data_IF_286102324692
#
_entry.id   IF_286102324692
#
_cell.length_a   1.000
_cell.length_b   1.000
_cell.length_c   1.000
_cell.angle_alpha   90.00
_cell.angle_beta   90.00
_cell.angle_gamma   90.00
#
_symmetry.space_group_name_H-M   'P 1'
#
loop_
_entity.id
_entity.type
_entity.pdbx_description
1 polymer ?
#
# COMPACT_ATOMS: atom_id res chain seq x y z
N UNK A 1 -28.21 40.97 -8.81
CA UNK A 1 -28.34 39.38 -8.30
C UNK A 1 -27.43 38.43 -9.41
N UNK A 2 -26.16 38.39 -9.94
CA UNK A 2 -25.83 37.54 -11.10
C UNK A 2 -24.84 36.64 -10.04
N UNK A 3 -24.20 35.14 -9.86
CA UNK A 3 -23.05 34.56 -9.39
C UNK A 3 -22.34 34.22 -10.51
N UNK A 4 -20.92 34.85 -10.00
CA UNK A 4 -20.01 34.45 -11.23
C UNK A 4 -19.25 33.20 -11.28
N UNK A 5 -19.39 32.58 -12.49
CA UNK A 5 -18.50 31.05 -12.68
C UNK A 5 -17.18 31.02 -12.33
N UNK A 6 -17.22 29.92 -11.08
CA UNK A 6 -15.91 29.58 -10.54
C UNK A 6 -15.38 28.40 -11.73
N UNK A 7 -14.52 28.55 -12.47
CA UNK A 7 -14.02 27.16 -12.93
C UNK A 7 -12.58 26.38 -12.03
N UNK A 8 -14.46 25.51 -12.22
CA UNK A 8 -13.22 24.31 -11.39
C UNK A 8 -12.08 23.75 -12.15
N UNK A 9 -11.17 23.88 -11.25
CA UNK A 9 -9.83 22.74 -11.47
C UNK A 9 -10.05 21.71 -11.11
N UNK A 10 -10.31 20.67 -11.77
CA UNK A 10 -10.49 18.62 -12.03
C UNK A 10 -8.48 18.39 -11.45
N UNK A 11 -8.89 17.86 -10.15
CA UNK A 11 -7.45 17.43 -10.02
C UNK A 11 -7.51 16.24 -10.58
N UNK A 12 -6.12 16.47 -11.25
CA UNK A 12 -5.90 14.87 -12.30
C UNK A 12 -5.01 13.89 -11.14
N UNK A 13 -5.45 12.52 -11.51
CA UNK A 13 -5.08 11.32 -10.98
C UNK A 13 -5.92 10.81 -9.52
N UNK A 14 -6.83 10.60 -9.45
CA UNK A 14 -7.78 9.24 -9.16
C UNK A 14 -7.86 8.09 -10.70
N UNK A 15 -6.80 7.65 -10.71
CA UNK A 15 -7.09 6.62 -11.82
C UNK A 15 -7.14 4.98 -11.33
N UNK A 16 -8.03 4.61 -11.16
CA UNK A 16 -8.22 2.86 -11.26
C UNK A 16 -7.43 2.28 -11.58
N UNK A 17 -6.88 1.36 -11.23
CA UNK A 17 -6.34 0.10 -11.39
C UNK A 17 -6.05 -0.19 -13.36
N UNK A 18 -6.35 -0.11 -13.90
CA UNK A 18 -6.67 -0.15 -15.54
C UNK A 18 -6.18 0.48 -16.71
N UNK A 19 -5.55 1.75 -15.80
CA UNK A 19 -4.84 2.78 -16.83
C UNK A 19 -3.09 2.84 -16.77
N UNK A 20 -2.62 1.72 -15.96
CA UNK A 20 -1.05 1.30 -15.75
C UNK A 20 -0.58 0.44 -16.59
N UNK A 21 -1.70 -0.28 -17.41
CA UNK A 21 -0.96 -1.79 -18.33
C UNK A 21 -0.48 -1.33 -19.45
N UNK A 22 -0.04 0.12 -19.41
CA UNK A 22 0.17 0.81 -21.05
C UNK A 22 1.61 1.24 -21.10
N UNK A 23 2.50 1.17 -19.86
CA UNK A 23 4.08 1.66 -19.97
C UNK A 23 5.08 0.40 -19.84
N UNK A 24 4.93 -0.28 -20.77
CA UNK A 24 6.01 -1.41 -21.24
C UNK A 24 6.72 -1.23 -22.39
N UNK A 25 7.95 -0.95 -22.61
CA UNK A 25 8.53 -1.10 -23.65
C UNK A 25 8.02 -1.82 -25.07
N UNK A 26 7.78 -1.96 -26.09
CA UNK A 26 8.31 -3.30 -27.20
C UNK A 26 9.49 -3.90 -26.92
N UNK A 27 9.25 -5.44 -26.18
CA UNK A 27 10.66 -6.78 -26.42
C UNK A 27 10.82 -6.52 -27.85
N UNK A 28 12.07 -6.35 -28.88
CA UNK A 28 12.68 -7.16 -29.74
C UNK A 28 12.70 -8.38 -30.17
N UNK A 29 11.85 -8.73 -31.00
CA UNK A 29 11.26 -9.91 -31.02
C UNK A 29 12.38 -10.12 -32.51
N UNK A 30 13.54 -10.97 -32.26
CA UNK A 30 14.51 -11.37 -33.52
C UNK A 30 14.01 -11.92 -34.33
N UNK A 31 14.30 -11.97 -35.91
CA UNK A 31 13.76 -12.70 -36.93
C UNK A 31 14.38 -14.04 -36.83
N UNK A 32 14.20 -14.80 -37.46
CA UNK A 32 14.48 -16.28 -37.64
C UNK A 32 13.59 -16.45 -39.04
N UNK A 33 14.14 -17.13 -40.40
CA UNK A 33 13.56 -16.96 -41.41
C UNK A 33 13.45 -18.23 -41.03
N UNK A 34 11.89 -18.96 -42.41
CA UNK A 34 11.89 -20.35 -42.71
C UNK A 34 12.90 -21.29 -43.51
N UNK A 35 12.64 -22.90 -43.58
CA UNK A 35 12.71 -23.26 -44.70
C UNK A 35 11.53 -24.22 -44.66
N UNK A 36 11.25 -24.24 -46.23
CA UNK A 36 10.33 -25.20 -46.85
C UNK A 36 10.74 -26.92 -47.08
N UNK A 37 9.67 -27.69 -46.62
CA UNK A 37 9.05 -29.18 -47.23
C UNK A 37 8.19 -30.04 -47.10
N UNK A 38 7.54 -30.25 -47.53
CA UNK A 38 6.44 -31.42 -48.14
C UNK A 38 5.82 -32.55 -47.27
N UNK A 39 4.51 -32.76 -47.73
CA UNK A 39 3.94 -33.86 -47.15
C UNK A 39 4.45 -35.26 -47.42
N UNK A 40 3.90 -35.75 -46.44
CA UNK A 40 3.74 -37.33 -46.47
C UNK A 40 3.26 -37.67 -45.12
N UNK A 41 1.84 -38.17 -45.61
CA UNK A 41 1.06 -38.75 -44.41
C UNK A 41 1.39 -40.62 -44.68
N UNK A 42 1.53 -40.42 -43.00
CA UNK A 42 1.58 -41.67 -42.17
C UNK A 42 0.71 -41.72 -41.17
N UNK A 43 -0.24 -42.35 -40.65
CA UNK A 43 -1.22 -42.67 -39.70
C UNK A 43 -0.59 -43.43 -38.67
N UNK A 44 0.15 -42.66 -37.67
CA UNK A 44 0.99 -43.00 -36.46
C UNK A 44 0.42 -42.53 -35.24
N UNK A 45 -0.81 -43.26 -34.56
CA UNK A 45 -1.18 -43.31 -33.56
C UNK A 45 0.29 -42.89 -32.31
N UNK A 46 -0.16 -41.39 -31.84
CA UNK A 46 1.11 -40.66 -30.79
C UNK A 46 0.75 -40.92 -29.86
N UNK A 47 1.30 -42.35 -29.31
CA UNK A 47 1.30 -42.61 -27.74
C UNK A 47 1.99 -40.84 -27.24
N UNK A 48 0.50 -40.33 -26.23
CA UNK A 48 1.43 -39.27 -25.83
C UNK A 48 2.15 -39.86 -24.28
N UNK A 49 3.19 -39.20 -24.15
CA UNK A 49 3.94 -39.83 -22.84
C UNK A 49 3.00 -39.51 -21.78
N UNK A 50 3.12 -40.35 -21.24
CA UNK A 50 2.35 -40.47 -19.67
C UNK A 50 2.54 -38.99 -18.90
N UNK A 51 2.07 -38.08 -18.71
CA UNK A 51 2.77 -36.89 -17.61
C UNK A 51 2.75 -37.59 -15.78
N UNK A 52 3.70 -37.42 -15.57
CA UNK A 52 3.59 -38.55 -14.26
C UNK A 52 2.85 -36.71 -13.26
N UNK A 53 1.71 -37.36 -13.01
CA UNK A 53 0.88 -36.69 -11.98
C UNK A 53 1.87 -35.36 -10.63
N UNK A 54 2.18 -34.52 -11.54
CA UNK A 54 2.50 -33.44 -10.27
C UNK A 54 1.39 -32.98 -10.06
N UNK A 55 1.42 -33.59 -8.20
CA UNK A 55 -0.14 -32.42 -7.66
C UNK A 55 0.24 -30.80 -7.85
N UNK A 56 -0.73 -30.29 -7.80
CA UNK A 56 -0.57 -28.45 -8.09
C UNK A 56 0.87 -28.69 -6.55
N UNK A 57 1.44 -27.61 -6.92
CA UNK A 57 2.54 -27.60 -5.80
C UNK A 57 1.75 -26.79 -5.20
N UNK A 58 1.61 -27.04 -3.72
CA UNK A 58 1.26 -26.39 -2.81
C UNK A 58 1.41 -25.07 -2.74
N UNK A 59 0.44 -24.50 -2.64
CA UNK A 59 0.92 -22.48 -2.58
C UNK A 59 1.70 -22.25 -1.19
N UNK A 60 2.92 -22.50 -1.73
CA UNK A 60 4.03 -22.25 -0.52
C UNK A 60 4.00 -21.18 -0.67
N UNK A 61 3.20 -20.60 0.56
CA UNK A 61 3.46 -19.30 1.25
C UNK A 61 4.23 -18.29 1.11
N UNK A 62 3.99 -17.38 0.06
CA UNK A 62 5.22 -16.12 -0.47
C UNK A 62 5.86 -15.53 1.02
N UNK A 63 7.16 -15.80 1.04
CA UNK A 63 7.73 -15.14 2.35
C UNK A 63 7.45 -14.08 2.81
N UNK A 64 7.14 -14.07 3.86
CA UNK A 64 6.80 -12.06 4.20
C UNK A 64 8.01 -11.35 3.06
N UNK A 65 7.19 -10.31 2.41
CA UNK A 65 8.69 -9.90 1.28
C UNK A 65 9.19 -8.85 2.84
N UNK A 66 10.19 -8.77 2.93
CA UNK A 66 10.92 -7.66 3.14
C UNK A 66 10.28 -6.51 3.62
N UNK A 67 10.76 -5.67 4.57
CA UNK A 67 10.16 -4.45 4.31
C UNK A 67 10.89 -3.62 3.91
N UNK A 68 10.28 -2.95 3.16
CA UNK A 68 10.94 -1.90 2.20
C UNK A 68 11.36 -1.02 2.88
N UNK A 69 12.60 -0.39 3.53
CA UNK A 69 12.48 0.86 3.88
C UNK A 69 14.06 2.04 3.29
N UNK A 70 13.36 2.82 3.85
CA UNK A 70 14.13 4.00 3.84
C UNK A 70 14.86 4.37 4.93
N UNK A 71 15.88 5.16 4.94
CA UNK A 71 16.59 5.70 6.18
C UNK A 71 17.23 7.37 6.21
N UNK A 72 17.45 8.09 6.84
CA UNK A 72 18.33 9.33 7.22
C UNK A 72 19.05 9.20 8.71
N UNK A 73 19.91 9.76 8.81
CA UNK A 73 20.26 9.98 10.59
C UNK A 73 19.61 10.30 11.47
N UNK A 74 18.75 9.25 12.38
CA UNK A 74 17.73 9.28 13.03
C UNK A 74 16.18 9.21 12.66
N UNK A 75 15.97 8.97 11.66
CA UNK A 75 14.96 8.73 11.11
C UNK A 75 14.92 7.10 10.37
N UNK A 76 13.81 6.84 10.47
CA UNK A 76 13.32 5.23 9.51
C UNK A 76 12.11 5.33 9.01
N UNK A 77 11.58 5.35 7.61
CA UNK A 77 10.22 4.73 6.78
C UNK A 77 9.77 3.29 6.59
N UNK A 78 9.16 2.63 6.54
CA UNK A 78 9.21 1.08 5.83
C UNK A 78 7.47 0.73 5.68
N UNK A 79 7.69 0.62 4.34
CA UNK A 79 6.22 -0.16 4.07
C UNK A 79 6.20 -1.83 4.20
N UNK A 80 5.46 -2.66 4.66
CA UNK A 80 5.36 -4.08 5.23
C UNK A 80 4.40 -4.55 4.92
N UNK A 81 4.44 -6.33 4.79
CA UNK A 81 3.04 -6.85 4.65
C UNK A 81 2.97 -7.36 5.76
N UNK A 82 3.69 -7.79 6.96
CA UNK A 82 3.93 -8.25 8.09
C UNK A 82 3.10 -7.36 9.10
N UNK A 83 2.52 -8.02 10.35
CA UNK A 83 1.88 -7.24 11.19
C UNK A 83 3.01 -6.74 12.46
N UNK A 84 2.77 -5.59 12.09
CA UNK A 84 3.37 -4.14 12.93
C UNK A 84 3.64 -4.45 14.68
N UNK A 85 5.04 -4.10 15.32
CA UNK A 85 5.85 -4.16 16.05
C UNK A 85 5.45 -3.61 16.67
N UNK A 86 5.30 -2.46 17.64
CA UNK A 86 4.99 -1.10 18.39
C UNK A 86 6.60 -1.22 19.17
N UNK A 87 7.22 -2.15 19.28
CA UNK A 87 8.61 -1.65 20.35
C UNK A 87 10.06 -1.62 19.61
N UNK A 88 10.27 -2.11 17.83
CA UNK A 88 10.58 -1.96 16.99
C UNK A 88 10.91 -0.14 16.62
N UNK A 89 9.55 0.49 16.76
CA UNK A 89 9.75 2.07 15.94
C UNK A 89 10.12 2.65 17.44
N UNK A 90 9.72 2.38 18.57
CA UNK A 90 9.57 2.56 19.98
C UNK A 90 11.52 2.55 20.07
N UNK A 91 11.97 1.58 19.83
CA UNK A 91 13.05 1.10 20.26
C UNK A 91 14.39 2.00 19.14
N UNK A 92 13.92 2.06 17.98
CA UNK A 92 14.36 3.21 17.32
C UNK A 92 15.11 4.53 17.94
N UNK A 93 13.63 4.81 18.19
CA UNK A 93 13.86 7.31 18.49
C UNK A 93 14.26 7.06 19.69
N UNK A 94 14.75 5.92 20.59
CA UNK A 94 15.41 6.31 21.57
C UNK A 94 16.43 7.32 22.16
N UNK A 95 16.99 7.75 22.72
CA UNK A 95 18.18 8.44 22.81
C UNK A 95 17.85 8.82 24.18
N UNK A 96 19.25 8.89 24.52
CA UNK A 96 19.71 9.85 25.93
C UNK A 96 19.44 11.40 26.45
N UNK A 97 19.03 11.75 25.33
CA UNK A 97 18.95 13.52 24.98
C UNK A 97 17.12 13.43 25.17
N UNK A 98 16.12 11.91 25.02
CA UNK A 98 15.52 12.45 24.91
C UNK A 98 14.17 12.66 26.48
N UNK A 99 13.96 12.97 26.62
CA UNK A 99 12.81 13.09 27.97
C UNK A 99 11.46 12.79 27.30
N UNK A 100 11.15 12.60 25.97
CA UNK A 100 9.97 11.53 26.03
C UNK A 100 9.73 11.19 24.64
N UNK A 101 8.95 10.34 24.95
CA UNK A 101 8.86 9.14 23.41
C UNK A 101 7.28 8.83 23.58
N UNK A 102 6.57 9.10 21.93
CA UNK A 102 5.06 9.27 21.45
C UNK A 102 5.30 8.15 20.54
N UNK A 103 4.32 7.01 20.87
CA UNK A 103 3.79 6.33 20.14
C UNK A 103 2.82 6.31 19.68
N UNK A 104 2.12 6.83 18.32
CA UNK A 104 1.22 6.55 17.50
C UNK A 104 0.44 5.48 17.20
N UNK A 105 -0.69 4.89 17.13
CA UNK A 105 -0.73 3.28 16.62
C UNK A 105 -2.12 3.53 15.93
N UNK A 106 -2.17 3.58 14.65
CA UNK A 106 -3.46 3.33 14.23
C UNK A 106 -4.25 2.14 13.87
N UNK A 107 -5.10 1.72 14.60
CA UNK A 107 -6.00 0.08 14.77
C UNK A 107 -7.06 0.14 13.56
N UNK A 108 -7.51 -0.61 13.16
CA UNK A 108 -8.36 -1.25 12.67
C UNK A 108 -9.62 -1.07 13.01
N UNK A 109 -10.77 -0.41 13.09
CA UNK A 109 -11.82 -0.15 13.85
C UNK A 109 -13.62 -1.27 13.50
N UNK A 110 -13.85 -1.72 13.95
CA UNK A 110 -14.86 -3.01 13.78
C UNK A 110 -15.70 -2.57 13.34
N UNK A 111 -16.00 -0.95 12.72
CA UNK A 111 -17.68 -0.32 11.82
C UNK A 111 -17.00 1.10 11.21
N UNK A 112 -17.73 1.22 10.35
CA UNK A 112 -17.51 2.06 9.86
C UNK A 112 -19.16 2.97 9.05
N UNK A 113 -19.46 3.92 9.88
CA UNK A 113 -20.67 4.14 9.33
C UNK A 113 -21.67 3.42 9.59
N UNK A 114 -21.76 2.88 10.75
CA UNK A 114 -22.78 2.03 11.41
C UNK A 114 -22.93 0.53 10.62
N UNK A 115 -21.85 0.34 9.54
CA UNK A 115 -21.90 -0.82 8.86
C UNK A 115 -20.73 -1.87 9.80
N UNK A 116 -20.84 -3.29 9.75
CA UNK A 116 -19.73 -4.25 9.95
C UNK A 116 -18.66 -4.07 8.86
N UNK A 117 -17.14 -3.78 9.47
CA UNK A 117 -16.03 -3.92 8.97
C UNK A 117 -15.34 -5.41 9.34
N UNK A 118 -15.30 -6.35 7.88
CA UNK A 118 -14.31 -7.41 8.20
C UNK A 118 -12.64 -7.02 8.66
N UNK A 119 -12.01 -6.12 7.53
CA UNK A 119 -10.81 -6.16 7.40
C UNK A 119 -10.72 -4.36 6.47
N UNK A 120 -9.18 -3.80 7.06
CA UNK A 120 -9.29 -2.88 5.83
C UNK A 120 -7.80 -3.65 5.15
N UNK A 121 -7.81 -2.72 3.78
CA UNK A 121 -6.46 -3.35 3.28
C UNK A 121 -5.79 -2.34 2.57
N UNK A 122 -4.63 -2.35 1.97
CA UNK A 122 -4.20 -1.31 1.87
C UNK A 122 -2.97 -1.53 0.81
N UNK A 123 -3.06 -0.46 -0.14
CA UNK A 123 -2.69 -0.37 -1.28
C UNK A 123 -1.08 0.72 -1.25
N UNK A 124 -0.32 0.47 -2.08
CA UNK A 124 0.86 1.77 -2.31
C UNK A 124 1.65 1.63 -3.33
N UNK A 125 2.06 2.70 -4.07
CA UNK A 125 2.93 3.07 -4.74
C UNK A 125 4.51 3.33 -3.97
N UNK A 126 4.70 1.90 -3.46
CA UNK A 126 6.03 1.89 -2.90
C UNK A 126 7.08 2.96 -3.06
N UNK A 127 7.78 3.13 -4.39
CA UNK A 127 8.79 4.01 -4.59
C UNK A 127 8.33 5.27 -3.88
N UNK A 128 7.15 6.14 -3.82
CA UNK A 128 6.78 7.21 -3.97
C UNK A 128 6.54 7.19 -2.81
N UNK A 129 5.86 6.85 -2.20
CA UNK A 129 5.15 6.38 -0.89
C UNK A 129 6.30 7.03 0.11
N UNK A 130 7.18 5.73 0.07
CA UNK A 130 8.91 6.04 1.16
C UNK A 130 9.47 7.09 0.78
N UNK A 131 9.52 8.09 -0.37
CA UNK A 131 9.57 9.22 -0.94
C UNK A 131 9.45 10.13 0.00
N UNK A 132 7.85 10.13 -0.11
CA UNK A 132 6.57 10.97 0.47
C UNK A 132 7.12 11.04 2.30
N UNK A 133 7.01 9.82 2.72
CA UNK A 133 7.27 9.11 3.81
C UNK A 133 8.42 9.75 4.65
N UNK A 134 9.23 9.50 4.17
CA UNK A 134 10.99 10.43 4.18
C UNK A 134 10.94 11.62 4.37
N UNK A 135 10.50 12.01 3.37
CA UNK A 135 9.93 13.94 3.33
C UNK A 135 9.22 14.32 4.46
N UNK A 136 8.59 13.83 4.74
CA UNK A 136 7.73 14.54 6.10
C UNK A 136 8.33 14.02 7.26
N UNK A 137 9.01 12.78 7.52
CA UNK A 137 9.81 12.62 8.35
C UNK A 137 10.77 13.44 9.02
N UNK A 138 11.36 14.17 8.09
CA UNK A 138 12.95 15.22 7.80
C UNK A 138 12.23 16.37 8.24
N UNK A 139 11.34 17.05 7.86
CA UNK A 139 10.15 17.81 7.38
C UNK A 139 9.92 18.40 9.15
N UNK A 140 9.36 17.12 9.75
CA UNK A 140 8.96 17.19 11.18
C UNK A 140 10.15 17.00 12.18
N UNK A 141 10.92 15.94 11.90
CA UNK A 141 12.54 16.33 12.45
C UNK A 141 13.28 17.77 12.90
N UNK A 142 13.59 18.41 11.73
CA UNK A 142 13.34 19.92 11.64
C UNK A 142 12.62 20.57 12.46
N UNK A 143 11.23 21.16 11.77
CA UNK A 143 10.18 21.59 12.67
C UNK A 143 9.99 21.36 13.98
N UNK A 144 10.11 20.82 14.61
CA UNK A 144 9.66 19.83 15.81
C UNK A 144 10.86 19.69 17.13
N UNK A 145 12.16 20.08 16.29
CA UNK A 145 14.16 19.47 17.46
C UNK A 145 13.65 17.90 17.34
N UNK A 146 12.84 17.15 16.95
CA UNK A 146 12.99 15.79 17.34
C UNK A 146 13.91 15.29 17.09
N UNK A 147 14.53 14.30 17.99
CA UNK A 147 16.22 13.54 18.12
C UNK A 147 15.67 12.38 17.40
N UNK A 148 14.65 11.81 17.41
CA UNK A 148 14.15 10.46 16.36
C UNK A 148 12.89 10.28 15.88
N UNK A 149 12.70 9.99 14.28
CA UNK A 149 11.82 9.79 13.82
C UNK A 149 11.56 8.32 13.14
N UNK A 150 10.18 7.38 13.67
CA UNK A 150 9.85 6.52 12.55
C UNK A 150 8.55 6.30 12.03
N UNK A 151 7.93 5.87 11.28
CA UNK A 151 6.72 5.86 10.27
C UNK A 151 6.96 4.41 9.85
N UNK A 152 5.94 3.32 9.96
CA UNK A 152 5.95 2.32 9.44
C UNK A 152 4.62 2.15 9.38
N UNK A 153 4.08 1.18 7.95
CA UNK A 153 2.94 1.60 7.26
C UNK A 153 2.88 -0.23 7.12
N UNK A 154 1.83 -0.95 7.36
CA UNK A 154 1.20 -2.19 7.05
C UNK A 154 0.66 -1.63 5.67
N UNK A 155 0.82 -2.93 4.88
CA UNK A 155 0.07 -2.98 3.36
C UNK A 155 -0.58 -4.19 3.53
N UNK A 156 -1.22 -4.60 2.05
CA UNK A 156 -2.49 -5.81 2.42
C UNK A 156 -3.32 -5.65 3.53
N UNK A 157 -4.09 -6.79 3.86
CA UNK A 157 -5.12 -6.61 5.10
C UNK A 157 -4.50 -6.84 6.51
N UNK A 158 -5.53 -5.81 7.05
CA UNK A 158 -5.03 -5.82 8.63
C UNK A 158 -6.68 -5.53 8.99
N UNK A 159 -6.80 -7.09 9.93
CA UNK A 159 -7.80 -7.11 10.70
C UNK A 159 -8.33 -5.98 11.70
N UNK A 160 -9.33 -6.03 11.70
CA UNK A 160 -9.85 -5.42 13.07
C UNK A 160 -9.07 -5.27 14.45
N UNK A 161 -9.02 -4.52 15.07
CA UNK A 161 -8.16 -4.29 16.10
C UNK A 161 -6.36 -4.06 16.15
N UNK A 162 -6.45 -4.67 14.70
CA UNK A 162 -4.73 -4.83 14.59
C UNK A 162 -3.85 -3.01 14.28
N UNK A 163 -2.71 -2.79 13.75
CA UNK A 163 -2.55 -1.65 13.44
C UNK A 163 -1.99 -1.57 11.76
N UNK A 164 -2.42 -0.43 11.24
CA UNK A 164 -2.39 -0.24 10.23
C UNK A 164 -0.59 0.43 9.68
N UNK A 165 -0.93 1.53 11.19
CA UNK A 165 0.36 2.61 11.24
C UNK A 165 1.05 2.39 12.45
N UNK A 166 2.36 2.90 12.66
CA UNK A 166 3.06 3.10 13.65
C UNK A 166 3.98 4.02 13.67
N UNK A 167 3.52 5.36 14.22
CA UNK A 167 4.09 6.57 14.16
C UNK A 167 5.07 6.86 15.80
N UNK A 168 6.44 6.54 15.31
CA UNK A 168 7.14 6.74 17.43
C UNK A 168 8.23 7.83 16.32
N UNK A 169 7.88 8.97 17.67
CA UNK A 169 9.13 10.35 18.05
C UNK A 169 9.60 10.49 19.02
N UNK A 170 11.24 11.22 19.37
CA UNK A 170 11.46 11.14 20.38
C UNK A 170 11.60 12.65 20.45
N UNK A 171 11.55 13.48 21.62
CA UNK A 171 12.08 14.66 21.63
C UNK A 171 12.47 14.94 23.21
N UNK A 172 13.03 16.05 23.47
CA UNK A 172 13.73 16.81 24.43
C UNK A 172 12.74 17.10 26.08
N UNK A 173 11.58 17.74 25.28
CA UNK A 173 10.54 17.51 25.93
C UNK A 173 9.20 17.31 25.32
N UNK A 174 7.95 16.54 26.27
CA UNK A 174 6.85 15.87 25.66
C UNK A 174 6.22 16.69 24.82
N UNK A 175 6.00 18.12 24.74
CA UNK A 175 4.98 19.21 24.15
C UNK A 175 5.26 19.13 22.32
N UNK A 176 6.68 18.82 22.38
CA UNK A 176 7.19 18.72 20.98
C UNK A 176 6.67 17.19 19.96
N UNK A 177 6.81 16.07 21.19
CA UNK A 177 6.92 14.85 20.53
C UNK A 177 5.21 14.87 20.31
N UNK A 178 4.29 15.10 21.59
CA UNK A 178 2.84 14.68 21.19
C UNK A 178 2.45 15.57 19.66
N UNK A 179 2.80 16.69 19.20
CA UNK A 179 2.66 17.80 18.39
C UNK A 179 2.67 17.07 17.34
N UNK A 180 4.08 16.68 17.28
CA UNK A 180 4.75 15.89 15.94
C UNK A 180 4.31 14.84 15.41
N UNK A 181 4.00 14.20 16.65
CA UNK A 181 3.04 12.65 16.38
C UNK A 181 1.81 12.79 15.84
N UNK A 182 0.92 13.39 15.67
CA UNK A 182 -0.20 13.78 15.11
C UNK A 182 -0.16 14.51 14.01
N UNK A 183 0.98 15.22 13.92
CA UNK A 183 1.15 16.23 12.48
C UNK A 183 1.74 15.28 11.43
N UNK A 184 2.48 14.31 12.24
CA UNK A 184 3.18 13.09 11.46
C UNK A 184 2.21 11.93 10.95
N UNK A 185 0.79 12.07 11.56
CA UNK A 185 -0.44 11.23 10.99
C UNK A 185 -1.36 12.03 10.03
N UNK A 186 -1.65 13.12 10.06
CA UNK A 186 -1.91 14.31 9.21
C UNK A 186 -1.35 14.36 8.16
N UNK A 187 -0.18 14.41 7.78
CA UNK A 187 0.61 14.74 6.53
C UNK A 187 0.67 13.36 5.76
N UNK A 188 0.56 12.06 6.61
CA UNK A 188 0.71 10.92 6.11
C UNK A 188 -0.50 10.62 5.30
N UNK A 189 -1.29 10.61 5.84
CA UNK A 189 -2.62 10.80 5.46
C UNK A 189 -2.89 11.71 3.82
N UNK A 190 -2.39 12.78 4.15
CA UNK A 190 -2.53 13.91 3.06
C UNK A 190 -1.96 13.95 1.94
N UNK A 191 -0.23 12.93 2.02
CA UNK A 191 0.26 12.86 0.75
C UNK A 191 1.01 12.11 0.51
N UNK A 192 0.78 10.65 1.49
CA UNK A 192 1.61 9.76 1.17
C UNK A 192 0.16 9.07 0.43
N UNK A 193 1.21 8.00 -1.38
CA UNK A 193 0.40 7.20 -1.76
C UNK A 193 0.34 5.83 -1.22
N UNK A 194 -0.61 6.16 -0.45
CA UNK A 194 -1.26 4.96 0.44
C UNK A 194 -2.76 4.69 0.31
N UNK A 195 -3.66 3.87 -0.06
CA UNK A 195 -5.18 4.07 -0.13
C UNK A 195 -5.64 2.44 0.27
N UNK A 196 -6.57 2.84 0.97
CA UNK A 196 -7.18 1.93 1.39
C UNK A 196 -8.58 1.69 0.81
N UNK A 197 -8.67 -0.09 1.13
CA UNK A 197 -9.45 -0.90 0.88
C UNK A 197 -10.52 -1.12 2.13
N UNK A 198 -12.01 -0.33 2.16
CA UNK A 198 -12.66 -1.26 3.18
C UNK A 198 -13.50 -2.57 2.49
N UNK A 199 -13.28 -3.37 3.29
CA UNK A 199 -14.10 -4.95 3.04
C UNK A 199 -15.14 -4.85 4.08
N UNK A 200 -16.53 -5.03 3.58
CA UNK A 200 -17.95 -5.33 4.78
C UNK A 200 -18.57 -6.61 4.87
N UNK A 201 -18.53 -6.95 5.87
CA UNK A 201 -19.29 -8.03 6.10
C UNK A 201 -20.71 -8.28 5.15
N UNK A 202 -20.84 -9.37 3.97
CA UNK A 202 -21.66 -9.56 3.38
C UNK A 202 -21.51 -8.80 1.89
N UNK A 203 -20.72 -8.49 1.57
CA UNK A 203 -20.61 -7.56 0.12
C UNK A 203 -19.49 -6.96 -0.39
N UNK A 204 -19.51 -6.54 -1.70
CA UNK A 204 -18.09 -5.65 -1.99
C UNK A 204 -17.62 -4.20 -1.42
N UNK A 205 -16.30 -4.48 -1.31
CA UNK A 205 -15.26 -3.49 -1.16
C UNK A 205 -15.53 -1.60 -1.44
N UNK A 206 -15.15 -1.13 -1.01
CA UNK A 206 -15.34 0.16 -1.45
C UNK A 206 -13.92 1.03 -1.08
N UNK A 207 -12.71 1.41 -2.14
CA UNK A 207 -11.85 2.12 -2.18
C UNK A 207 -12.01 3.57 -1.71
N UNK A 208 -11.16 3.85 -1.04
CA UNK A 208 -11.21 5.05 -0.24
C UNK A 208 -9.61 5.91 -0.21
N UNK A 209 -9.37 7.00 -0.57
CA UNK A 209 -8.13 7.61 -0.40
C UNK A 209 -8.06 7.54 1.12
N UNK A 210 -6.72 7.62 2.02
CA UNK A 210 -6.62 7.89 3.84
C UNK A 210 -7.05 8.97 3.79
N UNK A 211 -7.33 10.04 2.86
CA UNK A 211 -7.40 11.57 3.04
C UNK A 211 -9.03 11.14 3.89
N UNK A 212 -9.29 11.81 4.86
CA UNK A 212 -10.68 11.96 5.56
C UNK A 212 -11.36 12.69 4.74
N UNK A 213 -13.04 12.72 4.40
CA UNK A 213 -13.95 13.32 3.65
C UNK A 213 -13.91 13.43 2.16
N UNK A 214 -12.93 12.31 1.73
CA UNK A 214 -13.34 12.32 0.21
C UNK A 214 -14.12 10.95 -0.07
N UNK A 215 -15.42 11.07 -0.08
CA UNK A 215 -16.15 9.82 -0.69
C UNK A 215 -15.23 8.61 -1.86
N UNK A 216 -15.26 7.57 -1.45
CA UNK A 216 -15.27 6.62 -2.40
C UNK A 216 -15.62 6.37 -3.35
N UNK A 217 -14.84 5.91 -4.34
CA UNK A 217 -15.97 5.32 -5.61
C UNK A 217 -16.16 3.87 -5.50
N UNK A 218 -17.38 3.44 -5.69
CA UNK A 218 -17.88 1.78 -5.54
C UNK A 218 -17.31 1.53 -7.27
N UNK A 219 -16.87 0.07 -7.35
CA UNK A 219 -16.32 -0.29 -8.28
C UNK A 219 -17.21 -1.77 -8.46
N UNK A 220 -18.11 -1.44 -9.02
CA UNK A 220 -18.83 -2.83 -9.78
C UNK A 220 -17.88 -3.63 -10.51
N UNK A 221 -17.91 -4.82 -9.60
CA UNK A 221 -17.28 -5.94 -10.69
C UNK A 221 -17.94 -6.89 -11.40
N UNK A 222 -18.36 -6.46 -12.80
CA UNK A 222 -18.65 -6.55 -13.95
C UNK A 222 -18.39 -8.15 -13.57
N UNK A 223 -19.26 -8.99 -13.35
CA UNK A 223 -19.58 -10.46 -13.50
C UNK A 223 -19.45 -10.85 -14.66
N UNK A 224 -18.59 -11.04 -15.41
CA UNK A 224 -18.62 -12.17 -17.05
C UNK A 224 -18.80 -13.65 -16.43
N UNK A 225 -20.42 -14.18 -16.56
CA UNK A 225 -20.78 -14.82 -16.71
C UNK A 225 -22.33 -15.00 -17.41
N UNK A 226 -22.13 -15.89 -18.80
CA UNK A 226 -23.94 -16.10 -19.47
C UNK A 226 -23.93 -15.21 -20.34
N UNK A 227 -23.56 -16.41 -21.41
CA UNK A 227 -24.45 -15.74 -22.56
C UNK A 227 -24.16 -17.21 -23.70
N UNK A 228 -25.65 -17.69 -23.51
CA UNK A 228 -26.50 -18.69 -24.01
C UNK A 228 -25.65 -19.20 -25.76
#
# INVERSE_FOLDING_TARGET
>A
MSPRSGHGYLPRYALPRHLFRTLLPPSTASSVQGLTTRHSSTNTSLNLPEYPHHTPPTMSSFPPSDPLTRTAPAITVSLTHSPLNPLTPLAFVKSPKAGAVVLFAGTTRDSFDARPVATLAYEAYAPLALTTLLSIATALKTKHGLLGVAIVHRLGEVPVGEESILIAVSAPHRQAAWRAGEEALEETKKRAEIWKLENFVGGEGVWRANRDGVMGVKVDVEGGEGRL
#
